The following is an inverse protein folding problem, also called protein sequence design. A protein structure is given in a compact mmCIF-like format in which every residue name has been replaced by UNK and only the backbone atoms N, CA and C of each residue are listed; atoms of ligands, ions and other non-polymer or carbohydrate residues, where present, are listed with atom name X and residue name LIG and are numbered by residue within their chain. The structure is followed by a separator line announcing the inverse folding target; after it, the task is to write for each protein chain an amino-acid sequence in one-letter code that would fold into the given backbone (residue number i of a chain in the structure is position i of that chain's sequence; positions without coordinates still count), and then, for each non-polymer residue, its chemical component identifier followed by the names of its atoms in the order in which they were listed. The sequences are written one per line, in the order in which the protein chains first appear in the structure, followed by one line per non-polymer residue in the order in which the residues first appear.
data_IF_200711795030
#
_entry.id   IF_200711795030
#
_cell.length_a   1.000
_cell.length_b   1.000
_cell.length_c   1.000
_cell.angle_alpha   90.00
_cell.angle_beta   90.00
_cell.angle_gamma   90.00
#
_symmetry.space_group_name_H-M   'P 1'
#
loop_
_entity.id
_entity.type
_entity.pdbx_description
1 polymer ?
#
# COMPACT_ATOMS: atom_id res chain seq x y z
N UNK A 1 32.34 19.47 7.17
CA UNK A 1 31.19 18.35 6.88
C UNK A 1 31.67 17.36 6.90
N UNK A 2 30.48 16.74 7.22
CA UNK A 2 30.42 14.85 7.05
C UNK A 2 30.89 14.06 6.17
N UNK A 3 31.40 13.63 5.46
CA UNK A 3 32.08 13.03 4.14
C UNK A 3 31.57 11.39 4.74
N UNK A 4 30.34 11.10 4.92
CA UNK A 4 29.55 10.07 4.92
C UNK A 4 27.92 9.95 4.77
N UNK A 5 28.06 8.69 4.61
CA UNK A 5 26.35 8.50 4.09
C UNK A 5 25.52 7.80 4.97
N UNK A 6 26.24 7.95 6.53
CA UNK A 6 25.12 7.33 7.78
C UNK A 6 24.81 8.73 8.46
N UNK A 7 23.60 8.82 8.39
CA UNK A 7 22.75 10.07 8.76
C UNK A 7 22.87 10.53 9.81
N UNK A 8 23.51 8.88 11.03
CA UNK A 8 23.68 9.36 13.10
C UNK A 8 25.01 9.58 12.65
N UNK A 9 26.21 9.28 12.07
CA UNK A 9 27.42 9.51 11.41
C UNK A 9 27.43 10.89 11.73
N UNK A 10 26.87 11.69 10.78
CA UNK A 10 26.69 13.21 10.18
C UNK A 10 25.75 14.27 11.44
N UNK A 11 24.96 13.57 12.28
CA UNK A 11 24.37 14.17 12.93
C UNK A 11 25.26 14.15 14.36
N UNK A 12 25.76 13.55 14.49
CA UNK A 12 27.03 13.24 15.79
C UNK A 12 28.19 14.08 15.44
N UNK A 13 28.19 14.02 14.21
CA UNK A 13 29.48 15.42 14.12
C UNK A 13 29.00 17.05 14.20
N UNK A 14 27.50 17.29 13.50
CA UNK A 14 27.07 18.44 13.89
C UNK A 14 26.76 18.84 15.36
N UNK A 15 26.14 17.68 16.54
CA UNK A 15 25.58 18.20 16.82
C UNK A 15 25.95 17.29 18.72
N UNK A 16 27.25 16.65 18.11
CA UNK A 16 27.48 15.74 19.50
C UNK A 16 26.55 14.64 19.63
N UNK A 17 26.52 14.63 21.27
CA UNK A 17 26.04 13.44 21.92
C UNK A 17 24.38 13.52 21.58
N UNK A 18 23.88 15.09 21.59
CA UNK A 18 22.74 15.58 21.68
C UNK A 18 21.78 14.79 20.44
N UNK A 19 22.13 14.35 19.50
CA UNK A 19 22.20 14.38 18.51
C UNK A 19 21.45 12.55 18.77
N UNK A 20 21.90 11.78 19.61
CA UNK A 20 20.96 10.91 19.75
C UNK A 20 19.85 10.77 20.21
N UNK A 21 19.85 11.83 21.23
CA UNK A 21 18.69 11.82 22.29
C UNK A 21 17.64 12.27 20.92
N UNK A 22 17.62 13.03 20.28
CA UNK A 22 16.95 13.19 18.50
C UNK A 22 16.43 12.28 17.83
N UNK A 23 17.89 11.21 17.46
CA UNK A 23 17.40 10.34 17.26
C UNK A 23 16.84 9.03 17.52
N UNK A 24 16.81 8.95 18.65
CA UNK A 24 15.69 8.05 19.20
C UNK A 24 14.50 8.47 19.22
N UNK A 25 14.18 9.50 19.74
CA UNK A 25 12.99 10.09 20.13
C UNK A 25 12.04 10.42 18.36
N UNK A 26 12.92 10.75 17.27
CA UNK A 26 12.48 10.45 15.68
C UNK A 26 12.12 8.88 15.34
N UNK A 27 12.92 8.24 16.04
CA UNK A 27 12.69 6.74 15.52
C UNK A 27 11.53 5.94 16.29
N UNK A 28 11.30 6.34 17.64
CA UNK A 28 10.18 5.77 18.17
C UNK A 28 8.83 6.41 17.69
N UNK A 29 8.98 7.37 17.41
CA UNK A 29 7.66 8.10 16.84
C UNK A 29 7.40 7.68 15.60
N UNK A 30 8.30 7.38 14.54
CA UNK A 30 8.12 6.78 13.55
C UNK A 30 7.56 5.12 13.57
N UNK A 31 8.58 4.57 14.65
CA UNK A 31 7.76 3.21 14.87
C UNK A 31 6.68 2.91 15.19
N UNK A 32 6.36 4.02 16.23
CA UNK A 32 4.64 3.93 16.20
C UNK A 32 3.60 4.22 15.40
N UNK A 33 3.85 5.10 14.89
CA UNK A 33 3.23 5.10 13.72
C UNK A 33 2.93 4.66 12.94
N UNK A 34 4.30 3.79 12.76
CA UNK A 34 4.37 2.29 11.37
C UNK A 34 3.63 0.97 12.08
N UNK A 35 3.63 0.97 13.37
CA UNK A 35 3.22 -0.33 14.03
C UNK A 35 1.58 0.07 13.51
N UNK A 36 0.95 1.12 14.55
CA UNK A 36 -0.20 1.48 14.32
C UNK A 36 -0.92 1.18 12.81
N UNK A 37 -0.33 2.37 11.54
CA UNK A 37 -0.79 1.98 10.16
C UNK A 37 -1.24 0.62 10.04
N UNK A 38 -0.07 -0.03 10.12
CA UNK A 38 0.19 -1.60 9.26
C UNK A 38 -0.90 -2.52 10.37
N UNK A 39 -1.53 -2.54 11.74
CA UNK A 39 -2.34 -2.87 12.82
C UNK A 39 -3.74 -2.24 11.99
N UNK A 40 -3.51 -1.33 11.61
CA UNK A 40 -5.26 -0.67 11.47
C UNK A 40 -5.39 -1.75 9.53
N UNK A 41 -4.44 -1.59 8.95
CA UNK A 41 -4.69 -2.07 7.50
C UNK A 41 -4.89 -3.40 7.72
N UNK A 42 -4.28 -4.24 8.70
CA UNK A 42 -4.16 -5.79 8.80
C UNK A 42 -5.81 -6.25 9.28
N UNK A 43 -6.77 -5.01 10.29
CA UNK A 43 -7.47 -4.88 11.01
C UNK A 43 -9.17 -4.54 10.10
N UNK A 44 -8.54 -3.90 8.82
CA UNK A 44 -9.38 -3.41 7.99
C UNK A 44 -9.18 -4.29 7.01
N UNK A 45 -8.69 -5.08 6.85
CA UNK A 45 -8.31 -6.49 5.90
C UNK A 45 -9.20 -7.36 6.60
N UNK A 46 -9.29 -7.85 7.48
CA UNK A 46 -9.88 -8.87 8.68
C UNK A 46 -10.22 -7.91 10.26
N UNK A 47 -11.51 -8.53 9.52
CA UNK A 47 -12.13 -7.38 10.92
C UNK A 47 -12.68 -8.23 12.34
N UNK A 48 -12.62 -9.54 11.69
CA UNK A 48 -12.68 -10.54 12.75
C UNK A 48 -11.44 -10.24 13.98
N UNK A 49 -10.39 -10.14 12.94
CA UNK A 49 -8.73 -9.95 14.50
C UNK A 49 -8.93 -8.20 15.24
N UNK A 50 -8.51 -8.69 16.51
CA UNK A 50 -8.81 -7.44 17.20
C UNK A 50 -7.71 -6.34 17.38
N UNK A 51 -7.78 -5.26 17.20
CA UNK A 51 -6.45 -4.85 16.95
C UNK A 51 -5.09 -4.99 17.72
N UNK A 52 -5.57 -5.02 19.26
CA UNK A 52 -4.82 -5.29 20.05
C UNK A 52 -3.85 -6.75 20.28
N UNK A 53 -4.21 -7.70 19.63
CA UNK A 53 -3.53 -8.62 19.14
C UNK A 53 -3.16 -8.67 18.21
N UNK A 54 -3.17 -7.59 16.93
CA UNK A 54 -2.47 -7.46 16.13
C UNK A 54 -1.19 -6.83 16.32
N UNK A 55 -1.35 -5.79 16.96
CA UNK A 55 -0.29 -5.27 17.14
C UNK A 55 0.76 -5.36 17.91
N UNK A 56 0.53 -6.30 18.90
CA UNK A 56 1.47 -6.96 19.63
C UNK A 56 2.15 -8.22 18.67
N UNK A 57 1.49 -8.46 17.71
CA UNK A 57 2.07 -9.71 17.02
C UNK A 57 3.00 -9.46 15.80
N UNK A 58 2.42 -8.10 15.29
CA UNK A 58 3.35 -7.56 14.31
C UNK A 58 4.27 -6.61 14.76
N UNK A 59 4.53 -6.36 16.53
CA UNK A 59 5.64 -5.81 17.16
C UNK A 59 6.26 -6.58 17.64
N UNK A 60 6.04 -8.27 17.66
CA UNK A 60 6.85 -9.29 17.64
C UNK A 60 7.92 -9.57 16.51
N UNK A 61 7.18 -9.61 15.46
CA UNK A 61 7.33 -10.15 13.80
C UNK A 61 8.36 -8.65 14.05
N UNK A 62 8.33 -7.99 13.84
CA UNK A 62 9.52 -6.69 13.63
C UNK A 62 10.53 -6.65 14.23
N UNK A 63 10.41 -6.79 15.40
CA UNK A 63 11.36 -7.00 16.49
C UNK A 63 12.09 -8.47 15.98
N UNK A 64 11.57 -9.19 15.90
CA UNK A 64 12.76 -11.01 15.15
C UNK A 64 13.04 -10.51 14.09
N UNK A 65 12.47 -10.08 13.59
CA UNK A 65 12.91 -9.31 11.57
C UNK A 65 14.19 -8.55 11.72
N UNK A 66 14.45 -7.58 12.64
CA UNK A 66 15.02 -6.34 12.60
C UNK A 66 16.12 -7.10 13.63
N UNK A 67 16.04 -8.49 14.46
CA UNK A 67 17.27 -8.90 14.90
C UNK A 67 18.10 -10.01 13.90
N UNK A 68 17.43 -10.27 12.88
CA UNK A 68 17.92 -10.81 12.31
C UNK A 68 18.07 -10.61 10.75
N UNK A 69 17.78 -9.06 11.48
CA UNK A 69 19.22 -7.97 9.78
C UNK A 69 18.55 -7.75 8.12
N UNK A 70 17.00 -7.84 8.88
CA UNK A 70 16.35 -7.47 7.52
C UNK A 70 16.70 -6.38 7.11
N UNK A 71 17.07 -5.36 7.55
CA UNK A 71 17.66 -3.58 7.11
C UNK A 71 18.86 -3.81 6.49
N UNK A 72 19.44 -4.80 5.88
CA UNK A 72 20.16 -5.62 4.77
C UNK A 72 19.61 -5.18 3.17
N UNK A 73 18.30 -5.80 3.53
CA UNK A 73 17.38 -5.67 2.40
C UNK A 73 16.37 -4.67 2.38
N UNK A 74 16.74 -3.56 2.93
CA UNK A 74 16.03 -2.23 3.05
C UNK A 74 16.00 -1.58 1.38
N UNK A 75 17.22 -1.18 0.96
CA UNK A 75 17.03 -0.67 -0.34
C UNK A 75 16.12 -1.93 -1.23
N UNK A 76 16.43 -2.85 -1.52
CA UNK A 76 15.59 -3.94 -2.23
C UNK A 76 13.77 -3.69 -2.04
N UNK A 77 14.24 -3.86 -0.64
CA UNK A 77 12.48 -3.90 -0.68
C UNK A 77 11.97 -2.34 -0.80
N UNK A 78 12.26 -1.27 -0.64
CA UNK A 78 12.23 0.03 -1.10
C UNK A 78 12.09 0.36 -2.64
N UNK A 79 12.83 -0.37 -3.40
CA UNK A 79 12.96 -0.77 -5.33
C UNK A 79 11.20 -1.31 -5.00
N UNK A 80 11.01 -2.73 -4.58
CA UNK A 80 10.07 -3.16 -4.75
C UNK A 80 8.75 -2.65 -4.04
N UNK A 81 8.64 -2.07 -3.15
CA UNK A 81 7.37 -1.01 -3.08
C UNK A 81 7.33 0.15 -4.03
N UNK A 82 8.20 0.89 -4.26
CA UNK A 82 8.24 2.05 -5.62
C UNK A 82 7.63 1.65 -7.00
N UNK A 83 8.14 0.11 -7.22
CA UNK A 83 7.67 0.05 -8.41
C UNK A 83 5.73 -0.76 -8.25
N UNK A 84 5.37 -1.12 -7.02
CA UNK A 84 4.15 -1.36 -6.94
C UNK A 84 3.36 -0.79 -6.21
N UNK A 85 3.51 0.42 -5.69
CA UNK A 85 2.51 1.18 -4.97
C UNK A 85 2.13 1.98 -6.11
N UNK A 86 2.71 2.56 -6.78
CA UNK A 86 2.38 3.18 -7.95
C UNK A 86 0.98 3.22 -9.19
N UNK A 87 1.06 2.25 -9.52
CA UNK A 87 0.38 1.09 -10.11
C UNK A 87 -1.11 1.80 -9.88
N UNK A 88 -1.18 1.16 -8.21
CA UNK A 88 -2.42 1.69 -7.58
C UNK A 88 -3.41 2.76 -7.66
N UNK A 89 -2.41 3.91 -7.57
CA UNK A 89 -3.00 5.12 -7.86
C UNK A 89 -2.98 5.30 -9.37
N UNK A 90 -2.67 4.83 -10.11
CA UNK A 90 -2.94 4.86 -11.65
C UNK A 90 -4.92 4.21 -11.82
N UNK A 91 -4.97 3.18 -11.25
CA UNK A 91 -5.81 2.53 -10.86
C UNK A 91 -7.36 3.46 -10.60
N UNK A 92 -6.71 3.73 -9.68
CA UNK A 92 -7.89 4.47 -8.55
C UNK A 92 -7.92 5.56 -9.22
N UNK A 93 -7.02 6.61 -10.03
CA UNK A 93 -7.37 7.71 -10.53
C UNK A 93 -8.15 7.25 -12.07
N UNK A 94 -8.53 6.31 -12.78
CA UNK A 94 -8.63 6.08 -13.94
C UNK A 94 -10.05 5.64 -13.10
N UNK A 95 -10.07 4.46 -12.00
CA UNK A 95 -11.52 4.40 -11.48
C UNK A 95 -12.36 5.17 -11.44
N UNK A 96 -11.81 6.29 -10.94
CA UNK A 96 -12.46 7.37 -10.16
C UNK A 96 -13.12 8.22 -11.22
N UNK A 97 -12.17 8.72 -12.07
CA UNK A 97 -12.37 10.23 -13.58
C UNK A 97 -13.36 9.25 -14.51
N UNK A 98 -13.05 8.01 -15.04
CA UNK A 98 -12.94 7.24 -16.44
C UNK A 98 -14.44 6.46 -16.16
N UNK A 99 -13.90 5.23 -15.14
CA UNK A 99 -14.82 4.15 -15.09
C UNK A 99 -16.04 4.53 -14.26
N UNK A 100 -16.07 5.32 -13.20
CA UNK A 100 -17.16 5.79 -12.08
C UNK A 100 -17.31 7.10 -12.52
N UNK A 101 -17.13 7.86 -13.30
CA UNK A 101 -17.26 9.49 -13.20
C UNK A 101 -17.91 10.16 -12.62
N UNK A 102 -17.06 10.26 -11.14
CA UNK A 102 -17.20 10.64 -9.90
C UNK A 102 -18.06 10.18 -8.86
N UNK A 103 -18.66 9.20 -9.24
CA UNK A 103 -19.97 8.86 -8.85
C UNK A 103 -19.79 7.23 -7.83
N UNK A 104 -18.58 7.56 -6.72
CA UNK A 104 -18.68 6.92 -5.63
C UNK A 104 -19.97 7.14 -4.67
N UNK A 105 -20.32 6.21 -4.30
CA UNK A 105 -21.53 5.94 -2.79
C UNK A 105 -20.99 5.68 -1.95
N UNK A 106 -21.43 6.31 -0.95
CA UNK A 106 -20.97 5.38 0.70
C UNK A 106 -21.97 5.43 1.81
N UNK A 107 -22.81 4.76 2.82
CA UNK A 107 -23.05 4.64 3.66
C UNK A 107 -24.08 3.22 3.41
N UNK A 108 -24.66 3.43 4.25
CA UNK A 108 -25.72 2.19 4.76
C UNK A 108 -26.80 1.71 3.30
N UNK A 109 -26.74 0.68 3.49
CA UNK A 109 -27.28 0.01 1.93
C UNK A 109 -26.35 0.10 0.77
N UNK A 110 -25.32 0.19 0.40
CA UNK A 110 -24.31 0.54 -0.72
C UNK A 110 -23.70 -0.88 -0.57
N UNK A 111 -23.73 -1.41 -1.94
CA UNK A 111 -23.62 -2.65 -2.14
C UNK A 111 -21.91 -2.34 -2.78
N UNK A 112 -20.94 -3.14 -1.96
CA UNK A 112 -20.12 -3.27 -2.19
C UNK A 112 -19.20 -4.84 -2.71
N UNK A 113 -18.35 -4.47 -3.70
CA UNK A 113 -17.64 -6.16 -4.33
C UNK A 113 -16.13 -6.09 -3.85
N UNK A 114 -15.84 -7.49 -3.89
CA UNK A 114 -14.65 -7.30 -2.96
C UNK A 114 -13.09 -7.43 -4.01
N UNK A 115 -12.90 -7.80 -4.75
CA UNK A 115 -11.68 -7.70 -5.83
C UNK A 115 -12.31 -7.50 -7.05
N UNK A 116 -11.78 -6.30 -7.76
CA UNK A 116 -11.79 -6.44 -8.91
C UNK A 116 -10.51 -7.44 -9.43
N UNK A 117 -10.88 -7.97 -10.67
CA UNK A 117 -10.24 -9.10 -11.35
C UNK A 117 -9.54 -8.22 -12.42
N UNK A 118 -9.46 -6.99 -13.76
CA UNK A 118 -9.34 -6.30 -14.07
C UNK A 118 -8.22 -4.97 -13.10
N UNK A 119 -9.07 -4.90 -12.44
CA UNK A 119 -7.51 -3.41 -10.78
C UNK A 119 -6.49 -4.96 -10.82
N UNK A 120 -6.32 -6.35 -10.24
CA UNK A 120 -5.58 -7.15 -9.98
C UNK A 120 -4.69 -7.09 -11.17
N UNK A 121 -4.91 -7.98 -12.65
CA UNK A 121 -4.60 -7.96 -13.28
C UNK A 121 -3.78 -7.06 -14.16
N UNK A 122 -4.13 -5.26 -13.93
CA UNK A 122 -3.67 -4.58 -14.69
C UNK A 122 -2.44 -3.78 -13.62
N UNK A 123 -2.62 -4.17 -12.37
CA UNK A 123 -1.16 -3.66 -11.59
C UNK A 123 -0.58 -4.82 -11.66
N UNK A 124 -0.35 -6.18 -11.66
CA UNK A 124 0.66 -6.82 -11.75
C UNK A 124 1.61 -6.55 -13.34
N UNK A 125 0.18 -5.98 -14.02
CA UNK A 125 1.58 -5.79 -15.26
C UNK A 125 2.23 -4.98 -15.12
N UNK A 126 1.10 -3.72 -14.66
CA UNK A 126 2.27 -2.49 -14.13
C UNK A 126 3.37 -2.37 -13.55
N UNK A 127 3.07 -3.53 -12.14
CA UNK A 127 4.64 -3.80 -11.41
C UNK A 127 5.50 -4.45 -12.43
N UNK A 128 5.32 -5.48 -13.24
CA UNK A 128 6.28 -5.97 -14.30
C UNK A 128 7.09 -4.84 -15.13
N UNK A 129 6.16 -4.11 -15.59
CA UNK A 129 6.85 -2.68 -16.27
C UNK A 129 7.55 -1.98 -15.93
N UNK A 130 6.92 -1.47 -14.71
CA UNK A 130 8.19 -0.77 -13.50
C UNK A 130 9.35 -1.68 -13.07
N UNK A 131 9.35 -2.83 -13.17
CA UNK A 131 10.62 -3.34 -12.83
C UNK A 131 11.48 -3.43 -13.90
N UNK A 132 11.01 -4.06 -15.42
CA UNK A 132 11.77 -4.06 -16.61
C UNK A 132 11.81 -3.05 -17.23
N UNK A 133 11.22 -2.16 -16.99
CA UNK A 133 10.95 -0.51 -18.34
C UNK A 133 12.62 0.39 -17.55
N UNK A 134 13.58 0.18 -17.70
CA UNK A 134 14.49 1.19 -17.32
C UNK A 134 14.89 2.71 -17.98
N UNK A 135 13.97 2.56 -18.92
CA UNK A 135 14.00 4.03 -19.53
C UNK A 135 12.74 4.94 -18.54
N UNK A 136 13.33 6.27 -18.46
CA UNK A 136 12.58 7.37 -17.58
C UNK A 136 12.27 6.85 -16.12
N UNK A 137 11.45 7.34 -15.44
CA UNK A 137 11.01 6.65 -13.65
C UNK A 137 9.91 6.00 -13.77
N UNK A 138 10.79 4.76 -13.38
CA UNK A 138 10.26 3.68 -13.20
C UNK A 138 8.93 3.30 -12.42
N UNK A 139 8.35 4.50 -11.73
CA UNK A 139 7.11 4.70 -10.77
C UNK A 139 6.06 5.37 -11.59
N UNK A 140 6.13 5.90 -12.85
CA UNK A 140 5.32 7.04 -13.55
C UNK A 140 4.91 6.17 -14.69
N UNK A 141 6.24 5.17 -15.25
CA UNK A 141 5.88 3.99 -16.14
C UNK A 141 4.94 3.24 -15.89
N UNK A 142 4.94 2.68 -14.36
CA UNK A 142 4.33 1.51 -13.66
C UNK A 142 2.78 1.95 -14.08
N UNK A 143 2.53 3.56 -13.38
CA UNK A 143 1.48 3.96 -13.25
C UNK A 143 0.22 4.21 -14.66
N UNK A 144 1.63 4.95 -15.14
CA UNK A 144 0.46 4.95 -16.14
C UNK A 144 -0.06 3.77 -17.53
N UNK A 145 0.57 2.81 -17.68
CA UNK A 145 0.87 1.51 -18.01
C UNK A 145 -0.55 0.90 -17.52
N UNK A 146 -0.33 0.41 -16.06
CA UNK A 146 -1.71 0.32 -15.42
C UNK A 146 -2.76 1.05 -15.84
N UNK A 147 -2.95 2.15 -16.01
CA UNK A 147 -4.48 3.33 -16.08
C UNK A 147 -4.44 2.86 -17.32
N UNK A 148 -3.72 2.72 -18.54
CA UNK A 148 -4.39 1.67 -20.05
C UNK A 148 -4.58 1.08 -19.98
N UNK A 149 -3.79 0.04 -19.33
CA UNK A 149 -4.54 -1.57 -18.96
C UNK A 149 -5.91 -1.82 -18.79
N UNK A 150 -5.67 -0.63 -17.32
CA UNK A 150 -7.04 -1.13 -16.47
C UNK A 150 -7.96 -0.83 -17.45
N UNK A 151 -8.19 0.91 -17.94
CA UNK A 151 -9.22 1.02 -18.95
C UNK A 151 -9.87 0.21 -20.36
N UNK A 152 -8.70 -0.79 -20.74
CA UNK A 152 -8.87 -1.55 -21.58
C UNK A 152 -9.51 -2.72 -21.23
N UNK A 153 -9.11 -3.28 -20.00
CA UNK A 153 -9.41 -4.48 -19.47
C UNK A 153 -11.13 -4.29 -19.21
N UNK A 154 -11.16 -3.21 -18.28
CA UNK A 154 -12.34 -2.62 -18.02
C UNK A 154 -13.55 -2.75 -18.97
N UNK A 155 -13.00 -2.02 -20.04
CA UNK A 155 -14.11 -1.61 -21.40
C UNK A 155 -14.47 -2.92 -21.68
N UNK A 156 -13.44 -4.09 -22.43
CA UNK A 156 -13.16 -5.62 -23.01
C UNK A 156 -14.70 -6.37 -22.34
N UNK A 157 -14.67 -6.06 -20.90
CA UNK A 157 -15.20 -6.97 -19.94
C UNK A 157 -16.22 -6.58 -19.24
N UNK A 158 -17.04 -4.83 -19.49
CA UNK A 158 -18.12 -4.35 -18.90
C UNK A 158 -19.27 -4.64 -19.41
N UNK A 159 -19.07 -5.57 -20.57
CA UNK A 159 -20.43 -6.35 -20.96
C UNK A 159 -20.89 -7.58 -19.56
N UNK A 160 -19.87 -8.75 -19.02
CA UNK A 160 -19.58 -9.71 -18.69
C UNK A 160 -19.66 -9.55 -17.08
N UNK A 161 -20.51 -8.84 -16.05
CA UNK A 161 -20.47 -8.20 -14.84
C UNK A 161 -19.92 -9.68 -14.06
N UNK A 162 -20.36 -10.08 -14.27
CA UNK A 162 -19.73 -11.35 -13.12
C UNK A 162 -17.85 -12.15 -13.40
N UNK A 163 -17.72 -11.86 -14.26
CA UNK A 163 -16.21 -11.95 -14.64
C UNK A 163 -15.47 -10.58 -14.46
N UNK A 164 -16.09 -9.94 -13.85
CA UNK A 164 -15.26 -8.26 -12.96
C UNK A 164 -14.94 -8.54 -12.08
N UNK A 165 -15.57 -9.12 -11.04
CA UNK A 165 -15.16 -9.29 -9.94
C UNK A 165 -15.23 -10.17 -9.08
N UNK A 166 -14.22 -11.36 -8.08
CA UNK A 166 -13.83 -11.91 -7.47
C UNK A 166 -14.40 -11.62 -5.79
N UNK A 167 -15.22 -12.66 -5.07
CA UNK A 167 -15.25 -12.84 -3.20
C UNK A 167 -16.78 -12.49 -3.26
N UNK A 168 -17.64 -12.31 -3.81
CA UNK A 168 -18.93 -11.68 -3.87
C UNK A 168 -18.99 -10.31 -3.53
N UNK A 169 -20.58 -10.64 -3.92
CA UNK A 169 -21.45 -8.71 -2.76
C UNK A 169 -21.26 -8.65 -1.31
N UNK A 170 -20.96 -7.42 -0.71
CA UNK A 170 -21.00 -6.99 0.33
C UNK A 170 -22.20 -6.12 0.91
N UNK A 171 -22.43 -5.58 2.07
CA UNK A 171 -23.58 -4.52 1.77
C UNK A 171 -22.87 -3.62 3.24
N UNK A 172 -22.82 -2.45 3.19
CA UNK A 172 -22.49 -1.57 4.38
C UNK A 172 -23.74 -1.44 5.39
N UNK A 173 -23.76 -2.02 6.55
CA UNK A 173 -24.65 -2.10 7.93
C UNK A 173 -24.61 -0.46 8.26
N UNK A 174 -25.53 -0.24 8.74
CA UNK A 174 -26.03 1.16 9.71
C UNK A 174 -24.32 1.46 10.43
N UNK A 175 -23.69 0.57 11.29
CA UNK A 175 -22.29 0.77 11.69
C UNK A 175 -21.55 0.84 11.05
N UNK A 176 -21.54 0.61 9.55
CA UNK A 176 -20.28 1.13 8.26
C UNK A 176 -19.26 -0.43 8.38
N UNK A 177 -20.03 -1.45 8.98
CA UNK A 177 -19.49 -3.06 8.39
C UNK A 177 -19.91 -3.30 7.53
N UNK A 178 -19.00 -4.06 6.46
CA UNK A 178 -19.32 -4.72 5.44
C UNK A 178 -19.93 -6.12 5.82
N UNK A 179 -21.32 -6.51 5.44
CA UNK A 179 -21.63 -8.05 5.81
C UNK A 179 -22.05 -8.69 4.22
N UNK A 180 -21.80 -10.26 4.35
CA UNK A 180 -21.50 -10.66 2.92
C UNK A 180 -23.42 -11.01 2.73
N UNK A 181 -23.91 -10.79 1.60
CA UNK A 181 -25.30 -10.75 0.85
C UNK A 181 -24.88 -12.26 0.43
#
# INVERSE_FOLDING_TARGET
VADTSDVAVALLNILGSWSLLLLILAQWTTNDNNLYYSSLAAVVAVPKWKKKYVVITFGIIATVAGALGIVNYFTTWLSILGTAIPPVAGILIVDYFCVKHQSYRFGAGVKHRFCSIPALVSWAIGCLVGYTVTWGIAAINSMVVTAIIYIALFTLFKNNTNRLYFGGEYVENARGELEKL
#
